data_IF_043922501301
#
_entry.id   IF_043922501301
#
_cell.length_a   1.000
_cell.length_b   1.000
_cell.length_c   1.000
_cell.angle_alpha   90.00
_cell.angle_beta   90.00
_cell.angle_gamma   90.00
#
_symmetry.space_group_name_H-M   'P 1'
#
loop_
_entity.id
_entity.type
_entity.pdbx_description
1 polymer ?
#
# COMPACT_ATOMS: atom_id res chain seq x y z
N UNK A 1 -32.41 -15.60 -23.41
CA UNK A 1 -32.03 -16.07 -21.68
C UNK A 1 -32.09 -17.26 -21.11
N UNK A 2 -33.09 -18.04 -21.28
CA UNK A 2 -33.62 -19.49 -21.36
C UNK A 2 -33.18 -20.50 -21.83
N UNK A 3 -32.38 -20.08 -23.09
CA UNK A 3 -31.67 -21.05 -23.61
C UNK A 3 -30.05 -21.56 -23.34
N UNK A 4 -29.55 -20.07 -22.88
CA UNK A 4 -28.63 -20.09 -22.20
C UNK A 4 -28.34 -21.36 -20.97
N UNK A 5 -29.76 -20.97 -20.00
CA UNK A 5 -30.09 -20.81 -19.03
C UNK A 5 -29.60 -22.50 -18.99
N UNK A 6 -30.44 -23.32 -20.62
CA UNK A 6 -30.98 -24.51 -20.56
C UNK A 6 -29.49 -25.17 -20.75
N UNK A 7 -28.62 -24.50 -21.33
CA UNK A 7 -27.52 -24.95 -21.97
C UNK A 7 -26.70 -25.30 -20.66
N UNK A 8 -26.41 -24.12 -20.03
CA UNK A 8 -25.57 -24.09 -18.59
C UNK A 8 -26.17 -25.27 -17.66
N UNK A 9 -27.23 -25.58 -18.13
CA UNK A 9 -28.10 -26.78 -16.71
C UNK A 9 -27.80 -28.03 -17.46
N UNK A 10 -27.78 -27.96 -18.44
CA UNK A 10 -27.33 -29.64 -19.61
C UNK A 10 -26.34 -29.65 -18.98
N UNK A 11 -25.22 -28.69 -18.94
CA UNK A 11 -23.49 -28.86 -18.97
C UNK A 11 -23.39 -28.89 -17.21
N UNK A 12 -23.68 -28.73 -16.25
CA UNK A 12 -23.49 -27.86 -14.91
C UNK A 12 -22.33 -28.85 -14.74
N UNK A 13 -22.35 -30.04 -14.37
CA UNK A 13 -21.09 -30.90 -13.90
C UNK A 13 -20.09 -30.84 -14.56
N UNK A 14 -19.96 -30.60 -15.74
CA UNK A 14 -18.98 -30.42 -16.84
C UNK A 14 -18.49 -28.63 -16.57
N UNK A 15 -19.13 -27.87 -16.42
CA UNK A 15 -19.21 -26.53 -16.01
C UNK A 15 -17.92 -26.33 -14.76
N UNK A 16 -18.25 -26.89 -13.57
CA UNK A 16 -18.33 -27.03 -12.26
C UNK A 16 -16.55 -27.93 -12.42
N UNK A 17 -16.54 -29.05 -12.75
CA UNK A 17 -15.46 -29.80 -12.99
C UNK A 17 -14.25 -29.16 -14.31
N UNK A 18 -14.70 -28.59 -14.88
CA UNK A 18 -13.48 -27.83 -15.29
C UNK A 18 -12.90 -26.68 -14.83
N UNK A 19 -14.33 -25.78 -14.28
CA UNK A 19 -13.84 -24.46 -13.89
C UNK A 19 -12.92 -24.33 -12.31
N UNK A 20 -13.22 -25.17 -11.45
CA UNK A 20 -12.78 -25.82 -10.27
C UNK A 20 -10.88 -26.46 -10.83
N UNK A 21 -11.55 -27.00 -12.29
CA UNK A 21 -9.73 -27.32 -12.57
C UNK A 21 -8.79 -26.04 -12.52
N UNK A 22 -9.53 -25.12 -13.45
CA UNK A 22 -8.80 -23.55 -13.83
C UNK A 22 -8.55 -23.00 -12.61
N UNK A 23 -9.37 -23.11 -12.22
CA UNK A 23 -9.39 -21.90 -10.86
C UNK A 23 -8.51 -22.54 -9.84
N UNK A 24 -7.91 -24.11 -9.82
CA UNK A 24 -6.66 -24.50 -8.71
C UNK A 24 -5.03 -24.09 -9.72
N UNK A 25 -5.67 -24.08 -10.70
CA UNK A 25 -4.48 -23.89 -12.34
C UNK A 25 -4.14 -22.26 -11.56
N UNK A 26 -4.39 -21.17 -11.32
CA UNK A 26 -4.54 -19.78 -11.13
C UNK A 26 -4.95 -19.01 -11.70
N UNK A 27 -6.57 -19.67 -12.47
CA UNK A 27 -7.18 -18.89 -12.60
C UNK A 27 -8.02 -17.92 -11.98
N UNK A 28 -8.25 -16.85 -11.68
CA UNK A 28 -9.14 -15.91 -10.89
C UNK A 28 -10.69 -16.46 -11.10
N UNK A 29 -11.21 -17.53 -10.71
CA UNK A 29 -12.60 -17.92 -11.26
C UNK A 29 -13.02 -18.11 -9.87
N UNK A 30 -14.08 -18.05 -9.66
CA UNK A 30 -15.39 -17.48 -8.50
C UNK A 30 -15.88 -18.71 -7.96
N UNK A 31 -15.21 -19.55 -7.57
CA UNK A 31 -15.38 -20.93 -7.07
C UNK A 31 -16.13 -21.23 -6.15
N UNK A 32 -16.65 -20.60 -4.96
CA UNK A 32 -17.37 -20.58 -4.12
C UNK A 32 -18.60 -20.45 -5.00
N UNK A 33 -18.98 -18.94 -5.29
CA UNK A 33 -20.02 -18.41 -5.77
C UNK A 33 -21.13 -19.47 -6.81
N UNK A 34 -19.77 -20.67 -7.62
CA UNK A 34 -19.84 -21.01 -8.85
C UNK A 34 -20.62 -22.74 -8.16
N UNK A 35 -19.76 -23.40 -6.65
CA UNK A 35 -20.76 -24.35 -6.13
C UNK A 35 -22.01 -23.63 -5.09
N UNK A 36 -21.85 -22.48 -4.71
CA UNK A 36 -23.39 -22.16 -4.06
C UNK A 36 -24.40 -21.83 -4.80
N UNK A 37 -24.08 -22.13 -5.81
CA UNK A 37 -25.27 -21.84 -6.99
C UNK A 37 -25.62 -23.04 -7.56
N UNK A 38 -24.65 -24.03 -7.90
CA UNK A 38 -24.92 -25.33 -7.52
C UNK A 38 -25.58 -26.23 -6.66
N UNK A 39 -25.82 -25.94 -5.86
CA UNK A 39 -26.44 -26.03 -4.58
C UNK A 39 -27.74 -25.51 -4.72
N UNK A 40 -27.48 -24.33 -5.19
CA UNK A 40 -29.40 -23.96 -5.05
C UNK A 40 -29.73 -24.64 -6.50
N UNK A 41 -29.67 -24.52 -7.56
CA UNK A 41 -29.53 -25.33 -8.16
C UNK A 41 -30.36 -27.13 -8.13
N UNK A 42 -29.26 -27.78 -7.39
CA UNK A 42 -29.50 -28.75 -6.95
C UNK A 42 -30.56 -28.74 -5.91
N UNK A 43 -30.97 -28.17 -5.39
CA UNK A 43 -32.62 -27.73 -4.50
C UNK A 43 -33.42 -27.86 -5.47
N UNK A 44 -33.45 -26.94 -6.79
CA UNK A 44 -34.49 -26.76 -7.35
C UNK A 44 -34.55 -27.71 -8.71
N UNK A 45 -34.52 -29.01 -8.46
CA UNK A 45 -34.01 -30.30 -9.20
C UNK A 45 -33.25 -30.00 -10.07
N UNK A 46 -32.52 -28.74 -10.92
CA UNK A 46 -31.88 -28.64 -11.69
C UNK A 46 -30.72 -29.72 -11.79
N UNK A 47 -30.41 -30.08 -10.88
CA UNK A 47 -29.45 -31.22 -11.40
C UNK A 47 -29.10 -32.41 -9.85
N UNK A 48 -28.53 -33.43 -9.93
CA UNK A 48 -28.47 -34.20 -8.86
C UNK A 48 -27.04 -33.60 -7.77
N UNK A 49 -27.40 -33.53 -6.78
CA UNK A 49 -26.86 -32.79 -5.23
C UNK A 49 -25.43 -33.34 -5.11
N UNK A 50 -25.71 -35.01 -5.42
CA UNK A 50 -24.30 -36.06 -5.22
C UNK A 50 -23.41 -35.53 -6.77
N UNK A 51 -24.41 -35.20 -7.33
CA UNK A 51 -23.33 -35.23 -8.90
C UNK A 51 -22.45 -33.88 -8.73
N UNK A 52 -23.47 -32.77 -8.02
CA UNK A 52 -22.90 -31.74 -7.88
C UNK A 52 -21.42 -31.71 -7.10
N UNK A 53 -21.61 -32.73 -5.87
CA UNK A 53 -20.52 -32.63 -4.93
C UNK A 53 -19.34 -33.40 -5.42
N UNK A 54 -19.72 -34.44 -6.49
CA UNK A 54 -18.28 -35.32 -6.92
C UNK A 54 -17.59 -34.79 -8.67
N UNK A 55 -18.63 -33.92 -9.17
CA UNK A 55 -18.30 -33.39 -10.43
C UNK A 55 -17.25 -31.71 -9.75
N UNK A 56 -17.24 -31.39 -8.56
CA UNK A 56 -16.96 -30.32 -8.18
C UNK A 56 -15.54 -30.75 -7.67
N UNK A 57 -15.65 -31.74 -6.54
CA UNK A 57 -14.38 -32.54 -5.73
C UNK A 57 -13.82 -33.14 -6.71
N UNK A 58 -13.63 -33.89 -7.59
CA UNK A 58 -12.74 -34.09 -9.11
C UNK A 58 -12.31 -33.30 -9.76
N UNK A 59 -12.77 -31.97 -9.96
CA UNK A 59 -12.19 -30.91 -10.38
C UNK A 59 -11.26 -29.77 -9.27
N UNK A 60 -11.83 -30.32 -8.34
CA UNK A 60 -10.67 -29.48 -6.95
C UNK A 60 -9.48 -29.98 -6.62
N UNK A 61 -9.36 -31.58 -6.63
CA UNK A 61 -8.45 -32.46 -6.37
C UNK A 61 -7.67 -33.08 -7.45
N UNK A 62 -7.84 -32.68 -8.89
CA UNK A 62 -7.16 -32.39 -9.78
C UNK A 62 -6.06 -31.40 -10.63
N UNK A 63 -6.83 -30.62 -10.02
CA UNK A 63 -6.77 -29.24 -9.96
C UNK A 63 -5.55 -28.44 -8.82
N UNK A 64 -5.91 -29.11 -7.64
CA UNK A 64 -4.90 -28.81 -6.56
C UNK A 64 -3.42 -29.72 -6.48
N UNK A 65 -3.61 -30.96 -6.65
CA UNK A 65 -2.70 -32.08 -6.97
C UNK A 65 -1.74 -31.91 -8.41
N UNK A 66 -2.45 -30.71 -9.66
CA UNK A 66 -1.79 -30.36 -10.72
C UNK A 66 -0.75 -29.41 -9.98
N UNK A 67 -1.68 -28.07 -9.47
CA UNK A 67 -0.79 -27.09 -8.77
C UNK A 67 0.58 -27.61 -7.70
N UNK A 68 0.21 -28.51 -7.42
CA UNK A 68 1.23 -29.23 -6.38
C UNK A 68 2.46 -29.66 -8.04
N UNK A 69 2.20 -30.21 -8.78
CA UNK A 69 3.18 -30.96 -9.17
C UNK A 69 3.75 -29.82 -10.06
N UNK A 70 3.13 -28.96 -10.42
CA UNK A 70 4.19 -27.97 -11.12
C UNK A 70 4.47 -26.62 -10.10
N UNK A 71 4.71 -27.00 -8.62
CA UNK A 71 5.54 -26.05 -7.71
C UNK A 71 6.80 -27.10 -7.37
N UNK A 72 6.46 -28.56 -7.38
CA UNK A 72 7.22 -29.44 -7.09
C UNK A 72 8.65 -29.17 -8.44
N UNK A 73 8.22 -29.49 -9.75
CA UNK A 73 8.83 -29.42 -10.83
C UNK A 73 9.41 -27.67 -10.91
N UNK A 74 9.01 -26.91 -10.61
CA UNK A 74 9.65 -25.68 -10.32
C UNK A 74 11.17 -25.05 -9.91
N UNK A 75 10.65 -25.91 -8.75
CA UNK A 75 11.78 -25.86 -7.79
C UNK A 75 12.18 -24.37 -6.78
N UNK A 76 12.79 -24.33 -6.00
CA UNK A 76 13.22 -23.22 -5.47
C UNK A 76 13.86 -22.41 -6.91
N UNK A 77 15.21 -22.72 -7.99
CA UNK A 77 15.12 -21.81 -8.48
C UNK A 77 14.23 -20.65 -9.45
N UNK A 78 13.42 -21.16 -9.68
CA UNK A 78 11.96 -20.48 -10.41
C UNK A 78 11.51 -19.20 -9.86
N UNK A 79 11.77 -19.28 -8.29
CA UNK A 79 11.38 -18.29 -6.85
C UNK A 79 12.38 -16.82 -6.94
N UNK A 80 13.95 -17.51 -6.91
CA UNK A 80 14.67 -17.11 -6.82
C UNK A 80 14.70 -16.44 -7.97
N UNK A 81 14.62 -16.59 -9.33
CA UNK A 81 14.83 -15.63 -10.52
C UNK A 81 13.45 -14.61 -10.22
N UNK A 82 12.46 -15.29 -10.10
CA UNK A 82 10.60 -14.55 -10.17
C UNK A 82 10.25 -14.41 -9.00
N UNK A 83 10.33 -15.35 -8.01
CA UNK A 83 9.87 -14.61 -7.04
C UNK A 83 9.67 -13.47 -6.14
N UNK A 84 10.17 -12.32 -6.43
CA UNK A 84 10.34 -10.83 -6.11
C UNK A 84 9.04 -10.28 -7.06
N UNK A 85 8.54 -10.96 -8.55
CA UNK A 85 7.45 -10.53 -9.34
C UNK A 85 6.09 -10.50 -8.78
N UNK A 86 5.84 -11.94 -8.44
CA UNK A 86 4.53 -12.60 -7.85
C UNK A 86 4.65 -12.62 -6.21
N UNK A 87 5.56 -11.80 -5.22
CA UNK A 87 5.38 -11.26 -4.26
C UNK A 87 5.89 -12.93 -3.56
N UNK A 88 6.48 -14.09 -3.31
CA UNK A 88 7.35 -15.25 -3.41
C UNK A 88 8.64 -14.54 -2.92
N UNK A 89 8.99 -13.75 -1.50
CA UNK A 89 10.00 -13.41 -0.93
C UNK A 89 10.43 -14.41 -0.49
N UNK A 90 11.90 -14.82 0.07
CA UNK A 90 12.73 -15.82 0.55
C UNK A 90 11.66 -15.73 2.21
N UNK A 91 11.84 -14.29 2.62
CA UNK A 91 11.41 -14.26 3.95
C UNK A 91 9.93 -14.48 3.78
N UNK A 92 9.05 -14.30 3.47
CA UNK A 92 7.32 -14.80 3.16
C UNK A 92 7.66 -16.58 3.27
N UNK A 93 8.38 -17.03 2.22
CA UNK A 93 8.52 -18.40 1.93
C UNK A 93 9.30 -19.05 3.24
N UNK A 94 9.92 -18.35 3.84
CA UNK A 94 10.40 -18.78 5.14
C UNK A 94 9.12 -18.85 6.19
N UNK A 95 8.25 -17.78 6.69
CA UNK A 95 7.67 -17.91 7.53
C UNK A 95 6.51 -18.93 7.26
N UNK A 96 5.91 -19.07 5.95
CA UNK A 96 5.06 -19.97 5.40
C UNK A 96 5.86 -21.70 6.18
N UNK A 97 6.70 -21.73 5.98
CA UNK A 97 7.11 -22.62 6.07
C UNK A 97 7.29 -23.17 7.41
N UNK A 98 7.63 -22.22 8.48
CA UNK A 98 7.56 -22.21 9.99
C UNK A 98 6.59 -22.23 10.09
N UNK A 99 4.97 -21.77 9.73
CA UNK A 99 3.56 -22.22 9.80
C UNK A 99 3.74 -23.33 9.68
N UNK A 100 3.76 -23.75 8.56
CA UNK A 100 3.39 -24.78 7.90
C UNK A 100 3.96 -26.43 9.27
N UNK A 101 5.24 -26.11 9.49
CA UNK A 101 6.40 -27.16 10.59
C UNK A 101 5.64 -26.91 12.01
N UNK A 102 4.42 -26.06 12.70
CA UNK A 102 4.02 -25.48 13.62
C UNK A 102 2.35 -26.04 13.86
N UNK A 103 1.61 -26.11 12.80
CA UNK A 103 0.09 -26.39 12.42
C UNK A 103 0.19 -28.08 11.73
N UNK A 104 1.39 -28.45 11.46
CA UNK A 104 1.22 -29.70 10.49
C UNK A 104 0.14 -29.97 9.20
N UNK A 105 0.17 -31.24 9.30
CA UNK A 105 -0.57 -31.62 7.80
C UNK A 105 -2.15 -30.72 7.79
N UNK A 106 -2.63 -30.37 9.25
CA UNK A 106 -4.32 -30.08 8.87
C UNK A 106 -4.26 -28.51 8.70
N UNK A 107 -2.94 -27.49 8.47
CA UNK A 107 -2.79 -26.31 7.69
C UNK A 107 -3.44 -26.47 5.89
N UNK A 108 -2.87 -27.94 5.41
CA UNK A 108 -3.50 -27.85 4.33
C UNK A 108 -5.04 -28.02 4.30
N UNK A 109 -5.89 -28.51 4.94
CA UNK A 109 -7.95 -28.33 5.20
C UNK A 109 -8.28 -27.57 5.15
N UNK A 110 -7.39 -27.04 6.25
CA UNK A 110 -7.89 -25.12 6.81
C UNK A 110 -7.53 -24.60 5.78
N UNK A 111 -6.82 -24.23 4.73
CA UNK A 111 -6.30 -23.65 4.10
C UNK A 111 -7.16 -23.23 3.39
N UNK A 112 -8.41 -24.46 2.24
CA UNK A 112 -8.78 -24.13 1.32
C UNK A 112 -10.10 -23.20 2.00
N UNK A 113 -9.97 -22.63 3.38
CA UNK A 113 -11.28 -22.25 3.61
C UNK A 113 -10.63 -20.42 3.75
N UNK A 114 -9.54 -19.48 3.11
CA UNK A 114 -9.02 -18.82 3.37
C UNK A 114 -8.56 -18.45 2.02
N UNK A 115 -9.37 -17.32 1.84
CA UNK A 115 -9.60 -16.91 -0.19
C UNK A 115 -7.93 -16.54 -0.51
N UNK A 116 -7.61 -16.70 -1.67
CA UNK A 116 -6.39 -16.31 -2.38
C UNK A 116 -5.30 -17.66 -1.71
N UNK A 117 -5.04 -17.77 -0.26
CA UNK A 117 -4.11 -18.98 0.02
C UNK A 117 -4.63 -20.22 -0.27
N UNK A 118 -5.41 -19.99 -0.54
CA UNK A 118 -5.37 -21.86 -1.37
C UNK A 118 -5.58 -22.18 -2.93
N UNK A 119 -5.31 -21.09 -3.53
CA UNK A 119 -4.81 -20.92 -5.04
C UNK A 119 -2.88 -21.00 -5.06
N UNK A 120 -2.63 -20.58 -3.79
CA UNK A 120 -1.67 -20.69 -3.85
C UNK A 120 -0.63 -21.65 -3.06
N UNK A 121 -1.50 -22.51 -2.59
CA UNK A 121 -1.19 -23.27 -1.55
C UNK A 121 -0.42 -25.04 -2.40
N UNK A 122 -1.28 -25.24 -3.27
CA UNK A 122 -0.52 -26.38 -4.01
C UNK A 122 0.75 -26.29 -4.77
N UNK A 123 1.37 -24.49 -5.34
CA UNK A 123 2.75 -24.62 -5.70
C UNK A 123 3.70 -24.27 -4.83
N UNK A 124 2.94 -23.28 -3.85
CA UNK A 124 3.96 -23.63 -2.20
C UNK A 124 4.69 -24.68 -1.67
N UNK A 125 3.26 -25.34 -1.81
CA UNK A 125 3.80 -26.57 -1.20
C UNK A 125 4.53 -27.61 -2.26
N UNK A 126 4.62 -27.47 -3.29
CA UNK A 126 5.59 -28.52 -4.47
C UNK A 126 6.92 -28.01 -4.13
N UNK A 127 6.93 -26.78 -4.22
CA UNK A 127 8.32 -25.50 -4.30
C UNK A 127 9.28 -26.02 -3.15
N UNK A 128 8.06 -25.93 -2.05
CA UNK A 128 8.96 -26.25 -0.19
C UNK A 128 8.91 -27.69 -0.20
N UNK A 129 8.57 -28.45 -1.50
CA UNK A 129 8.83 -30.01 -1.23
C UNK A 129 8.11 -30.86 -0.43
N UNK A 130 7.26 -30.33 0.29
CA UNK A 130 6.75 -30.83 1.34
C UNK A 130 6.38 -32.30 0.71
N UNK A 131 5.92 -33.38 1.77
CA UNK A 131 6.09 -34.45 1.15
C UNK A 131 4.53 -34.95 0.07
N UNK A 132 4.77 -35.87 -0.76
CA UNK A 132 4.17 -35.75 -1.85
C UNK A 132 2.89 -36.58 -1.24
N UNK A 133 2.87 -37.29 -0.78
CA UNK A 133 1.82 -38.41 -0.09
C UNK A 133 1.31 -37.71 0.76
N UNK A 134 1.29 -37.35 1.72
CA UNK A 134 1.19 -35.89 2.61
C UNK A 134 0.37 -35.36 2.10
N UNK A 135 0.64 -34.72 1.30
CA UNK A 135 0.28 -33.26 0.35
C UNK A 135 -0.81 -34.08 -0.63
N UNK A 136 -0.89 -34.65 -1.43
CA UNK A 136 -2.22 -35.21 -2.39
C UNK A 136 -3.44 -35.72 -1.09
N UNK A 137 -3.09 -36.75 0.21
CA UNK A 137 -3.95 -37.23 1.31
C UNK A 137 -4.44 -36.02 1.41
N UNK A 138 -4.13 -35.32 2.33
CA UNK A 138 -4.66 -34.04 3.08
C UNK A 138 -5.42 -32.93 2.06
N UNK A 139 -4.94 -32.76 1.03
CA UNK A 139 -5.49 -31.94 0.10
C UNK A 139 -6.89 -32.91 -0.19
N UNK A 140 -6.68 -33.42 -0.38
CA UNK A 140 -8.08 -34.54 -1.65
C UNK A 140 -8.79 -34.00 0.08
N UNK A 141 -8.54 -34.40 1.00
CA UNK A 141 -9.82 -34.82 1.99
C UNK A 141 -10.48 -33.34 2.57
N UNK A 142 -9.45 -31.90 2.54
CA UNK A 142 -10.00 -30.78 2.26
C UNK A 142 -10.36 -30.07 1.09
N UNK A 143 -10.13 -30.73 0.00
CA UNK A 143 -10.87 -30.59 -1.26
C UNK A 143 -12.48 -30.79 -1.17
N UNK A 144 -12.47 -32.10 -0.86
CA UNK A 144 -13.78 -32.58 -0.64
C UNK A 144 -14.82 -31.97 0.53
N UNK A 145 -14.13 -31.88 1.76
CA UNK A 145 -14.86 -31.14 2.28
C UNK A 145 -15.16 -29.92 2.00
N UNK A 146 -14.37 -29.22 1.80
CA UNK A 146 -14.14 -27.68 1.07
C UNK A 146 -15.46 -27.19 0.22
N UNK A 147 -15.64 -28.33 -0.91
CA UNK A 147 -16.48 -28.48 -1.76
C UNK A 147 -18.17 -29.22 -1.12
N UNK A 148 -18.08 -29.80 -0.13
CA UNK A 148 -19.25 -30.10 1.00
C UNK A 148 -19.83 -29.18 1.21
N UNK A 149 -18.95 -28.35 1.97
CA UNK A 149 -19.57 -27.45 2.67
C UNK A 149 -20.33 -26.28 1.63
N UNK A 150 -19.41 -25.74 0.93
CA UNK A 150 -20.10 -24.43 -0.40
C UNK A 150 -21.12 -25.67 -0.88
N UNK A 151 -21.77 -26.30 -1.69
CA UNK A 151 -22.80 -27.13 -2.00
C UNK A 151 -23.95 -27.40 -1.45
N UNK A 152 -23.45 -27.18 0.31
CA UNK A 152 -24.55 -28.16 1.12
C UNK A 152 -25.25 -26.46 1.51
N UNK A 153 -24.23 -25.77 1.63
CA UNK A 153 -24.54 -24.02 1.91
C UNK A 153 -26.07 -23.62 0.91
N UNK A 154 -25.11 -24.18 -0.25
CA UNK A 154 -26.21 -23.41 -1.77
C UNK A 154 -27.47 -24.43 -1.51
N UNK A 155 -27.18 -25.44 -1.06
CA UNK A 155 -28.44 -26.35 -0.82
C UNK A 155 -29.68 -25.75 -0.12
N UNK A 156 -29.16 -25.53 1.11
CA UNK A 156 -29.36 -25.54 2.14
C UNK A 156 -30.18 -24.17 2.13
N UNK A 157 -29.42 -22.93 1.65
CA UNK A 157 -30.00 -21.86 1.16
C UNK A 157 -30.96 -21.50 0.25
N UNK A 158 -31.03 -22.42 -1.33
CA UNK A 158 -32.22 -22.85 -1.68
C UNK A 158 -33.56 -22.01 -2.03
N UNK A 159 -34.15 -22.60 -0.69
CA UNK A 159 -35.12 -21.95 -0.73
C UNK A 159 -35.46 -20.58 -0.55
N UNK A 160 -34.46 -19.99 0.20
CA UNK A 160 -34.65 -18.28 0.44
C UNK A 160 -33.55 -17.67 -0.85
N UNK A 161 -33.13 -18.47 -1.72
CA UNK A 161 -32.51 -17.59 -2.72
C UNK A 161 -33.10 -16.49 -3.40
N UNK A 162 -35.24 -17.17 -3.74
CA UNK A 162 -35.77 -15.92 -4.57
C UNK A 162 -36.19 -14.64 -3.60
N UNK A 163 -35.78 -14.91 -2.29
CA UNK A 163 -35.63 -13.81 -1.44
C UNK A 163 -34.76 -13.16 -1.32
N UNK A 164 -33.61 -13.75 -1.49
CA UNK A 164 -32.28 -13.14 -1.45
C UNK A 164 -32.19 -12.39 -2.54
N UNK A 165 -31.63 -12.88 -3.52
CA UNK A 165 -31.85 -12.22 -4.96
C UNK A 165 -33.47 -11.21 -5.13
N UNK A 166 -34.13 -11.27 -4.58
CA UNK A 166 -35.27 -9.74 -4.50
C UNK A 166 -34.68 -8.47 -3.58
N UNK A 167 -33.91 -9.51 -2.35
CA UNK A 167 -33.39 -7.61 -1.60
C UNK A 167 -31.96 -7.34 -2.32
N UNK A 168 -31.21 -7.97 -2.92
CA UNK A 168 -29.97 -8.22 -3.00
C UNK A 168 -30.11 -6.91 -4.78
N UNK A 169 -31.47 -7.59 -5.57
CA UNK A 169 -31.61 -6.41 -6.90
C UNK A 169 -32.80 -5.03 -5.93
N UNK A 170 -33.07 -4.87 -4.98
CA UNK A 170 -33.30 -3.48 -4.45
C UNK A 170 -32.63 -2.90 -3.58
N UNK A 171 -31.81 -3.66 -2.54
CA UNK A 171 -31.00 -2.39 -2.12
C UNK A 171 -29.44 -2.86 -1.85
N UNK A 172 -29.46 -4.52 -2.60
CA UNK A 172 -27.79 -4.46 -2.73
C UNK A 172 -27.06 -3.43 -3.76
N UNK A 173 -27.62 -2.66 -4.66
CA UNK A 173 -27.04 -1.75 -5.29
C UNK A 173 -26.79 -0.75 -4.70
N UNK A 174 -27.73 -0.15 -3.95
CA UNK A 174 -27.99 0.73 -2.87
C UNK A 174 -26.29 0.38 -1.96
N UNK A 175 -26.44 -0.71 -1.29
CA UNK A 175 -25.55 -1.34 -0.24
C UNK A 175 -24.07 -1.25 -0.51
N UNK A 176 -24.62 -1.76 -1.70
CA UNK A 176 -22.81 -1.74 -2.92
C UNK A 176 -22.09 -0.42 -3.10
N UNK A 177 -22.57 0.48 -3.36
CA UNK A 177 -22.10 1.61 -3.59
C UNK A 177 -21.75 2.27 -2.28
N UNK A 178 -22.64 2.38 -1.04
CA UNK A 178 -22.21 2.34 0.65
C UNK A 178 -20.91 1.78 0.99
N UNK A 179 -20.75 0.56 0.46
CA UNK A 179 -19.90 -0.20 1.05
C UNK A 179 -18.54 -0.22 0.33
N UNK A 180 -18.67 0.38 -1.24
CA UNK A 180 -17.16 1.28 -1.53
C UNK A 180 -17.02 2.48 -1.32
N UNK A 181 -17.51 2.99 -0.95
CA UNK A 181 -18.01 4.80 -0.27
C UNK A 181 -16.64 4.39 0.89
N UNK A 182 -17.44 3.40 1.72
CA UNK A 182 -17.00 3.17 3.30
C UNK A 182 -15.67 2.78 3.20
N UNK A 183 -15.35 1.69 2.40
CA UNK A 183 -14.32 1.13 1.76
C UNK A 183 -12.90 2.50 1.42
N UNK A 184 -13.13 3.15 0.61
CA UNK A 184 -12.48 4.19 0.12
C UNK A 184 -12.49 5.27 1.58
N UNK A 185 -13.17 5.67 2.17
CA UNK A 185 -13.04 6.13 3.30
C UNK A 185 -12.08 5.50 4.33
N UNK A 186 -12.31 4.06 4.57
CA UNK A 186 -11.43 2.84 5.46
C UNK A 186 -9.73 2.92 4.79
N UNK A 187 -9.60 2.93 3.49
CA UNK A 187 -8.12 2.92 3.26
C UNK A 187 -7.12 4.27 3.50
N UNK A 188 -8.49 5.89 3.26
CA UNK A 188 -7.69 6.94 3.57
C UNK A 188 -7.35 6.54 5.07
N UNK A 189 -8.05 6.25 6.14
CA UNK A 189 -8.21 6.08 7.59
C UNK A 189 -6.75 5.52 7.69
N UNK A 190 -6.71 4.15 6.92
CA UNK A 190 -5.70 2.91 7.41
C UNK A 190 -4.47 3.70 6.43
N UNK A 191 -4.24 4.47 5.26
CA UNK A 191 -2.84 4.90 5.22
C UNK A 191 -2.48 6.66 5.59
N UNK A 192 -3.52 6.97 6.57
CA UNK A 192 -3.24 8.64 7.05
C UNK A 192 -2.97 7.74 8.72
N UNK A 193 -3.97 7.01 9.07
CA UNK A 193 -3.19 7.21 10.80
C UNK A 193 -4.50 7.97 11.29
N UNK A 194 -4.84 8.11 12.67
CA UNK A 194 -6.01 8.75 12.74
C UNK A 194 -5.94 9.82 13.14
N UNK A 195 -4.57 10.58 13.64
CA UNK A 195 -4.20 11.91 13.94
C UNK A 195 -4.33 12.94 11.92
N UNK A 196 -3.46 12.30 11.00
CA UNK A 196 -3.30 12.87 10.14
C UNK A 196 -4.86 13.01 9.22
N UNK A 197 -5.43 11.82 9.37
CA UNK A 197 -6.86 12.00 9.06
C UNK A 197 -7.94 12.54 8.99
N UNK A 198 -8.04 12.85 10.40
CA UNK A 198 -8.56 14.50 11.10
C UNK A 198 -7.88 15.61 10.70
N UNK A 199 -7.21 16.09 10.61
CA UNK A 199 -6.62 16.99 9.57
C UNK A 199 -6.39 17.14 7.98
N UNK A 200 -6.47 15.89 7.92
CA UNK A 200 -6.82 15.88 6.36
C UNK A 200 -8.16 16.66 6.15
N UNK A 201 -9.43 15.29 6.28
CA UNK A 201 -11.01 15.90 6.80
C UNK A 201 -10.81 17.64 7.06
N UNK A 202 -10.26 18.32 7.98
CA UNK A 202 -10.29 19.40 8.36
C UNK A 202 -10.32 20.51 7.28
N UNK A 203 -9.40 20.27 6.71
CA UNK A 203 -8.60 21.00 5.70
C UNK A 203 -9.55 21.09 4.11
N UNK A 204 -10.49 19.92 4.62
CA UNK A 204 -11.10 19.72 3.18
C UNK A 204 -12.65 20.06 3.50
N UNK A 205 -12.92 19.93 4.34
CA UNK A 205 -14.18 20.23 5.28
C UNK A 205 -15.37 21.33 4.22
N UNK A 206 -14.80 22.02 4.21
CA UNK A 206 -15.61 23.75 3.39
C UNK A 206 -16.16 23.57 2.32
N UNK A 207 -14.85 22.31 1.50
CA UNK A 207 -15.33 22.04 -0.04
C UNK A 207 -16.33 20.74 0.76
N UNK A 208 -16.59 19.58 0.95
CA UNK A 208 -16.97 18.45 1.51
C UNK A 208 -18.60 19.29 1.87
N UNK A 209 -18.84 20.13 2.74
CA UNK A 209 -19.88 20.65 3.60
C UNK A 209 -20.68 21.24 2.01
N UNK A 210 -20.25 21.93 1.34
CA UNK A 210 -20.62 22.48 0.40
C UNK A 210 -21.43 21.58 -0.88
N UNK A 211 -20.77 20.36 -1.20
CA UNK A 211 -20.88 19.25 -1.95
C UNK A 211 -22.03 18.51 -0.92
N UNK A 212 -21.88 18.42 0.12
CA UNK A 212 -23.17 17.51 0.75
C UNK A 212 -24.61 18.58 0.55
N UNK A 213 -24.47 20.10 0.78
CA UNK A 213 -25.80 20.60 1.00
C UNK A 213 -26.55 20.66 -0.29
N UNK A 214 -25.49 20.61 -1.64
CA UNK A 214 -26.29 20.56 -3.04
C UNK A 214 -26.58 18.78 -3.08
N UNK A 215 -26.08 18.36 -2.56
CA UNK A 215 -26.84 16.78 -2.36
C UNK A 215 -28.10 16.49 -1.96
N UNK A 216 -27.94 17.05 -1.10
CA UNK A 216 -29.17 17.55 0.14
C UNK A 216 -30.19 18.29 -0.32
N UNK A 217 -29.98 19.30 -1.10
CA UNK A 217 -31.05 19.90 -1.51
C UNK A 217 -31.47 19.26 -2.91
N UNK A 218 -30.92 18.40 -3.81
CA UNK A 218 -30.88 17.27 -4.58
C UNK A 218 -32.42 16.62 -4.10
N UNK A 219 -32.03 15.59 -3.06
CA UNK A 219 -32.77 14.90 -2.52
C UNK A 219 -34.03 15.59 -2.09
N UNK A 220 -34.17 16.38 -1.38
CA UNK A 220 -34.88 17.26 -0.90
C UNK A 220 -36.12 17.56 -1.58
N UNK A 221 -35.96 18.07 -3.01
CA UNK A 221 -36.58 18.54 -3.86
C UNK A 221 -37.28 17.22 -4.81
N UNK A 222 -36.79 16.53 -4.91
CA UNK A 222 -36.70 15.50 -5.92
C UNK A 222 -37.35 14.37 -5.22
N UNK A 223 -36.79 14.09 -4.06
CA UNK A 223 -37.60 12.86 -3.50
C UNK A 223 -38.51 13.41 -2.27
N UNK A 224 -38.47 14.20 -1.40
CA UNK A 224 -38.97 14.43 -0.25
C UNK A 224 -40.74 15.50 -0.22
N UNK A 225 -39.98 16.54 -1.71
CA UNK A 225 -41.04 17.77 -1.41
C UNK A 225 -41.88 17.22 -2.52
N UNK A 226 -41.45 16.51 -3.50
CA UNK A 226 -42.29 16.40 -5.07
C UNK A 226 -43.06 14.84 -4.79
N UNK A 227 -44.22 14.84 -4.96
CA UNK A 227 -45.25 13.61 -4.64
C UNK A 227 -45.78 13.18 -5.86
N UNK A 228 -44.98 13.70 -6.66
CA UNK A 228 -45.56 13.69 -8.64
C UNK A 228 -44.96 12.71 -9.44
N UNK A 229 -43.49 12.83 -8.49
CA UNK A 229 -42.36 11.87 -9.16
C UNK A 229 -42.39 10.42 -8.81
N UNK A 230 -42.35 9.56 -9.96
CA UNK A 230 -42.69 8.20 -10.51
C UNK A 230 -41.45 8.04 -9.20
N UNK A 231 -42.11 6.60 -8.58
CA UNK A 231 -41.04 5.83 -7.52
C UNK A 231 -39.60 5.61 -7.91
N UNK A 232 -39.90 4.87 -9.56
CA UNK A 232 -38.46 4.56 -10.19
C UNK A 232 -37.47 5.73 -10.18
N UNK A 233 -38.67 7.13 -10.69
CA UNK A 233 -37.79 8.48 -11.12
C UNK A 233 -36.67 8.86 -9.37
N UNK A 234 -37.25 8.87 -8.38
CA UNK A 234 -37.46 8.60 -6.72
C UNK A 234 -35.56 7.99 -6.74
N UNK A 235 -35.99 6.58 -6.94
CA UNK A 235 -35.10 5.82 -6.89
C UNK A 235 -33.61 6.09 -7.75
N UNK A 236 -34.06 6.27 -8.97
CA UNK A 236 -32.80 6.76 -9.77
C UNK A 236 -31.97 8.17 -8.93
N UNK A 237 -32.39 8.86 -8.42
CA UNK A 237 -31.96 10.25 -7.78
C UNK A 237 -30.91 9.83 -6.48
N UNK A 238 -31.71 8.62 -6.02
CA UNK A 238 -31.08 8.47 -4.91
C UNK A 238 -29.55 7.72 -4.66
N UNK A 239 -29.71 6.62 -6.31
CA UNK A 239 -28.68 6.34 -6.56
C UNK A 239 -27.77 7.66 -7.12
N UNK A 240 -27.98 7.98 -8.45
CA UNK A 240 -26.78 8.76 -8.23
C UNK A 240 -26.50 10.23 -6.93
N UNK A 241 -27.04 10.15 -6.44
CA UNK A 241 -26.36 10.73 -5.03
C UNK A 241 -25.95 9.96 -4.42
N UNK A 242 -25.70 8.91 -4.05
CA UNK A 242 -25.14 7.74 -3.59
C UNK A 242 -23.73 7.49 -4.28
N UNK A 243 -23.98 7.32 -5.24
CA UNK A 243 -22.75 6.98 -6.57
C UNK A 243 -22.11 8.14 -6.52
N UNK A 244 -22.44 9.61 -6.50
CA UNK A 244 -21.74 10.85 -6.60
C UNK A 244 -21.01 10.61 -5.26
N UNK A 245 -21.38 10.61 -3.98
CA UNK A 245 -20.89 10.20 -2.78
C UNK A 245 -19.61 9.37 -2.83
N UNK A 246 -19.76 8.13 -3.41
CA UNK A 246 -18.87 7.63 -3.75
C UNK A 246 -17.76 7.91 -4.44
N UNK A 247 -18.08 8.31 -5.38
CA UNK A 247 -16.89 8.90 -6.11
C UNK A 247 -15.95 9.60 -5.99
N UNK A 248 -16.77 11.15 -5.15
CA UNK A 248 -15.83 12.00 -4.20
C UNK A 248 -14.85 11.02 -2.99
N UNK A 249 -15.43 9.93 -2.25
CA UNK A 249 -14.97 9.35 -1.32
C UNK A 249 -13.77 8.86 -2.75
N UNK A 250 -13.95 8.32 -3.52
CA UNK A 250 -12.91 7.56 -4.30
C UNK A 250 -11.58 8.43 -4.29
N UNK A 251 -12.53 10.19 -5.23
CA UNK A 251 -11.36 11.15 -6.01
C UNK A 251 -10.06 11.28 -4.44
N UNK A 252 -10.91 11.49 -3.27
CA UNK A 252 -10.12 11.74 -1.74
C UNK A 252 -9.28 10.54 -1.68
N UNK A 253 -9.71 9.19 -2.01
CA UNK A 253 -8.78 8.20 -1.87
C UNK A 253 -7.26 8.15 -2.64
N UNK A 254 -7.91 8.57 -4.03
CA UNK A 254 -6.82 8.74 -5.12
C UNK A 254 -5.85 9.69 -4.89
N UNK A 255 -6.21 10.97 -4.34
CA UNK A 255 -5.13 12.14 -3.55
C UNK A 255 -4.64 11.64 -2.75
N UNK A 256 -4.65 10.98 -1.64
CA UNK A 256 -4.25 10.19 -0.79
C UNK A 256 -3.31 9.54 -1.03
N UNK A 257 -3.27 8.71 -2.51
CA UNK A 257 -2.64 7.52 -3.01
C UNK A 257 -1.69 8.02 -3.56
N UNK A 258 -1.69 9.41 -3.81
CA UNK A 258 -0.89 10.22 -5.01
C UNK A 258 -0.07 11.28 -4.72
N UNK A 259 -0.44 12.27 -3.79
CA UNK A 259 -0.08 12.74 -3.03
C UNK A 259 0.33 12.72 -1.44
N UNK A 260 1.58 13.06 -1.18
CA UNK A 260 1.43 13.50 0.80
C UNK A 260 0.78 14.51 1.11
N UNK A 261 -0.28 14.61 2.13
CA UNK A 261 -0.92 15.50 3.27
C UNK A 261 0.05 16.37 3.93
N UNK A 262 0.87 17.82 3.49
CA UNK A 262 1.73 18.54 3.48
C UNK A 262 1.70 19.47 4.28
N UNK A 263 2.62 20.80 4.57
CA UNK A 263 2.11 21.73 4.88
C UNK A 263 2.25 22.68 3.61
N UNK A 264 2.68 24.02 3.65
CA UNK A 264 2.67 25.31 2.49
C UNK A 264 4.79 25.21 2.34
N UNK A 265 5.07 24.76 3.47
CA UNK A 265 6.60 25.18 3.68
C UNK A 265 7.31 23.77 4.61
N UNK A 266 8.72 23.62 3.61
CA UNK A 266 8.96 22.68 4.47
C UNK A 266 10.80 22.69 5.08
N UNK A 267 11.38 22.71 5.77
CA UNK A 267 12.75 23.11 6.72
C UNK A 267 13.09 21.59 6.46
N UNK A 268 13.84 21.39 5.49
CA UNK A 268 15.08 20.32 5.40
C UNK A 268 16.63 20.79 6.09
N UNK A 269 16.62 19.94 7.27
CA UNK A 269 17.89 19.15 7.84
C UNK A 269 18.64 18.34 7.70
N UNK A 270 19.77 18.55 6.64
CA UNK A 270 20.23 17.56 5.71
C UNK A 270 21.57 17.03 6.97
N UNK A 271 21.80 16.45 6.97
CA UNK A 271 23.07 15.31 7.56
C UNK A 271 23.28 15.97 8.89
N UNK A 272 22.86 16.83 9.67
CA UNK A 272 23.76 17.35 10.91
C UNK A 272 23.99 16.68 12.00
N UNK A 273 24.35 15.52 11.92
CA UNK A 273 25.11 14.23 12.66
C UNK A 273 26.23 14.15 13.32
N UNK A 274 26.48 13.77 14.62
CA UNK A 274 27.69 13.54 15.35
C UNK A 274 28.81 13.72 14.61
N UNK A 275 29.20 12.75 13.47
CA UNK A 275 30.40 12.76 13.32
C UNK A 275 30.50 13.79 11.57
N UNK A 276 29.80 14.50 11.26
CA UNK A 276 29.87 15.93 10.68
C UNK A 276 30.07 16.74 11.47
N UNK A 277 30.05 16.90 12.89
CA UNK A 277 30.05 18.01 13.52
C UNK A 277 31.30 17.71 14.57
N UNK A 278 31.53 16.69 15.36
CA UNK A 278 32.17 16.82 16.16
C UNK A 278 33.11 15.12 16.56
N UNK A 279 32.46 14.54 15.79
CA UNK A 279 32.65 12.71 15.58
C UNK A 279 34.43 13.18 13.86
N UNK A 280 33.83 11.65 12.90
CA UNK A 280 34.78 11.32 12.22
C UNK A 280 35.47 12.24 10.90
N UNK A 281 34.31 13.08 10.52
CA UNK A 281 34.63 13.89 9.72
C UNK A 281 34.15 15.38 10.39
N UNK A 282 34.14 15.42 11.74
CA UNK A 282 33.48 16.76 12.36
C UNK A 282 34.64 18.23 11.70
N UNK A 283 34.51 19.18 12.09
CA UNK A 283 35.52 20.51 11.80
C UNK A 283 35.09 21.92 12.60
N UNK A 284 35.72 22.76 12.82
CA UNK A 284 35.60 23.65 13.69
C UNK A 284 34.43 24.79 13.91
N UNK A 285 33.80 24.88 12.73
CA UNK A 285 32.89 25.72 12.18
C UNK A 285 31.49 25.15 12.50
N UNK A 286 31.52 23.33 12.38
CA UNK A 286 30.03 23.07 12.36
C UNK A 286 29.25 22.82 13.37
N UNK A 287 30.09 23.13 14.87
CA UNK A 287 29.28 23.56 15.96
C UNK A 287 28.71 24.68 16.28
N UNK A 288 28.82 25.54 15.48
CA UNK A 288 28.29 26.94 15.55
C UNK A 288 26.84 27.30 15.15
N UNK A 289 26.81 25.99 14.09
CA UNK A 289 25.43 26.00 13.77
C UNK A 289 24.11 25.14 14.56
N UNK A 290 24.50 24.50 15.43
CA UNK A 290 23.77 23.93 16.14
C UNK A 290 22.24 24.70 16.52
N UNK A 291 22.77 26.20 17.26
CA UNK A 291 21.54 26.83 17.72
C UNK A 291 20.83 27.21 16.49
N UNK A 292 21.44 27.65 15.55
CA UNK A 292 20.86 28.56 14.25
C UNK A 292 20.12 27.40 13.57
N UNK A 293 20.29 25.84 13.35
CA UNK A 293 19.76 25.32 13.14
C UNK A 293 18.49 25.09 14.14
N UNK A 294 18.76 24.99 15.29
CA UNK A 294 17.34 24.65 16.58
C UNK A 294 16.35 25.66 16.42
N UNK A 295 16.84 26.97 16.62
CA UNK A 295 15.75 28.22 15.93
C UNK A 295 15.13 28.00 14.41
N UNK A 296 15.49 27.90 13.87
CA UNK A 296 14.95 27.39 12.60
C UNK A 296 13.86 26.37 12.33
N UNK A 297 14.63 25.20 13.02
CA UNK A 297 13.28 23.95 13.51
C UNK A 297 12.47 24.78 14.41
N UNK A 298 12.34 25.28 15.04
CA UNK A 298 11.22 26.50 16.43
C UNK A 298 10.32 26.63 15.12
N UNK A 299 10.66 27.76 14.60
CA UNK A 299 10.19 28.65 13.80
C UNK A 299 9.06 28.11 12.70
N UNK A 300 9.17 26.77 12.15
CA UNK A 300 8.82 26.12 11.22
C UNK A 300 7.59 25.34 12.63
N UNK A 301 8.04 24.55 13.26
CA UNK A 301 7.26 24.12 14.31
C UNK A 301 6.16 24.57 15.10
N UNK A 302 6.40 26.20 15.48
CA UNK A 302 5.25 27.03 15.65
C UNK A 302 4.38 27.90 14.65
N UNK A 303 4.90 27.84 13.68
CA UNK A 303 4.10 28.18 12.11
C UNK A 303 3.01 26.99 11.36
N UNK A 304 3.46 25.70 12.86
CA UNK A 304 2.54 24.26 11.80
C UNK A 304 3.01 24.01 10.60
N UNK A 305 4.46 24.12 9.89
CA UNK A 305 5.17 23.61 8.65
C UNK A 305 5.72 22.68 9.49
N UNK A 306 6.16 21.43 8.12
CA UNK A 306 7.08 20.41 8.46
C UNK A 306 8.13 20.61 8.25
N UNK A 307 8.93 19.63 9.46
CA UNK A 307 10.19 19.77 9.54
C UNK A 307 11.24 18.35 9.10
N UNK A 308 12.01 17.70 7.90
CA UNK A 308 12.60 16.84 7.87
C UNK A 308 14.10 16.59 7.93
N UNK A 309 14.26 15.74 8.56
CA UNK A 309 15.81 15.16 8.84
C UNK A 309 16.55 14.35 7.57
N UNK A 310 17.65 14.41 6.87
CA UNK A 310 18.14 13.62 6.32
C UNK A 310 19.43 12.96 6.93
N UNK A 311 20.02 11.63 7.04
CA UNK A 311 20.55 11.22 7.88
C UNK A 311 21.77 10.27 6.63
N UNK A 312 22.88 11.24 6.74
CA UNK A 312 23.85 9.99 5.64
C UNK A 312 23.96 8.71 6.74
N UNK A 313 23.76 7.52 5.90
CA UNK A 313 23.89 6.33 6.76
C UNK A 313 24.98 5.17 5.99
N UNK A 314 25.10 4.52 6.82
CA UNK A 314 26.52 3.80 6.25
C UNK A 314 26.61 2.45 7.16
N UNK A 315 26.96 0.97 6.47
CA UNK A 315 26.92 0.16 7.19
C UNK A 315 28.69 -0.24 7.18
N UNK A 316 28.89 -1.66 7.84
CA UNK A 316 30.07 -2.21 8.65
C UNK A 316 30.77 -2.39 7.33
N UNK A 317 30.09 -2.80 6.14
CA UNK A 317 30.96 -2.54 4.59
C UNK A 317 30.89 -1.31 3.58
N UNK A 318 31.33 0.02 4.15
CA UNK A 318 31.26 1.15 3.66
C UNK A 318 32.88 1.20 2.89
N UNK A 319 33.82 0.49 3.49
CA UNK A 319 34.96 0.61 2.99
C UNK A 319 35.18 -0.08 1.58
N UNK A 320 34.13 -0.68 1.12
CA UNK A 320 33.89 -1.88 -0.23
C UNK A 320 32.94 -1.18 -0.96
N UNK A 321 32.19 0.14 -0.61
CA UNK A 321 31.43 1.24 -1.73
C UNK A 321 32.41 1.85 -2.35
N UNK A 322 31.76 2.81 -3.58
CA UNK A 322 32.27 3.58 -4.18
C UNK A 322 32.74 5.04 -3.31
N UNK A 323 32.29 4.93 -2.28
CA UNK A 323 32.50 6.39 -1.94
C UNK A 323 33.86 6.19 -0.78
N UNK A 324 33.17 4.72 0.07
CA UNK A 324 34.53 4.36 1.06
C UNK A 324 36.27 4.12 0.19
N UNK A 325 36.02 3.68 -1.15
CA UNK A 325 37.21 3.80 -1.65
C UNK A 325 37.76 4.73 -1.85
N UNK A 326 37.13 5.91 -1.73
CA UNK A 326 37.77 7.21 -2.27
C UNK A 326 37.76 8.11 -1.02
N UNK A 327 37.07 7.83 0.32
CA UNK A 327 36.98 8.43 1.75
C UNK A 327 37.33 7.31 2.36
N UNK A 328 38.19 6.61 2.78
CA UNK A 328 38.85 5.33 3.65
C UNK A 328 38.25 6.01 5.32
N UNK A 329 37.97 6.74 5.28
CA UNK A 329 36.98 7.13 7.01
C UNK A 329 35.49 6.57 7.24
N UNK A 330 35.59 5.27 8.30
CA UNK A 330 34.25 5.23 8.43
C UNK A 330 33.52 6.44 9.41
N UNK A 331 32.12 6.33 8.91
CA UNK A 331 31.22 7.18 9.67
C UNK A 331 29.84 7.15 9.36
N UNK A 332 29.39 8.12 10.27
CA UNK A 332 27.43 7.68 9.83
C UNK A 332 27.19 6.67 10.19
N UNK A 333 27.95 5.21 10.58
CA UNK A 333 27.45 3.58 10.40
C UNK A 333 26.23 3.57 11.22
N UNK A 334 25.35 2.70 10.66
CA UNK A 334 24.06 2.70 11.51
C UNK A 334 24.23 2.39 12.80
N UNK A 335 23.67 3.05 14.02
CA UNK A 335 23.56 2.30 15.62
C UNK A 335 24.68 2.80 16.14
N UNK A 336 25.51 3.66 15.65
CA UNK A 336 26.63 4.26 16.03
C UNK A 336 26.16 5.37 16.53
N UNK A 337 27.01 5.75 17.17
CA UNK A 337 26.73 7.24 18.34
C UNK A 337 27.11 8.69 17.32
N UNK A 338 28.42 8.19 16.15
CA UNK A 338 28.51 9.03 15.48
C UNK A 338 27.27 9.59 13.94
N UNK A 339 26.01 8.38 14.17
CA UNK A 339 25.17 8.42 13.10
C UNK A 339 24.04 9.16 13.68
N UNK A 340 23.93 9.64 15.13
CA UNK A 340 22.89 10.16 15.75
C UNK A 340 22.84 11.51 15.44
N UNK A 341 22.01 12.41 15.08
CA UNK A 341 22.04 14.02 15.36
C UNK A 341 22.87 14.46 16.36
N UNK A 342 23.44 15.90 15.83
CA UNK A 342 24.14 16.55 17.13
C UNK A 342 23.16 17.73 18.07
N UNK A 343 23.15 18.04 19.30
CA UNK A 343 23.55 18.97 19.86
C UNK A 343 21.56 18.86 20.31
N UNK A 344 21.52 20.32 20.03
CA UNK A 344 20.36 20.74 20.45
C UNK A 344 19.16 20.46 19.03
N UNK A 345 19.95 19.93 17.86
CA UNK A 345 19.13 19.68 16.63
C UNK A 345 18.29 18.24 16.98
N UNK A 346 18.95 17.14 17.87
CA UNK A 346 18.71 15.70 17.99
C UNK A 346 17.86 15.85 18.63
N UNK A 347 17.18 17.03 20.02
CA UNK A 347 15.94 17.15 20.60
C UNK A 347 14.51 17.38 19.39
N UNK A 348 15.06 17.24 18.27
CA UNK A 348 13.56 17.24 17.43
C UNK A 348 13.29 16.55 16.53
N UNK A 349 14.48 15.63 16.84
CA UNK A 349 14.15 14.03 15.98
C UNK A 349 12.61 13.56 15.73
N UNK A 350 11.99 13.41 17.23
CA UNK A 350 10.65 12.88 17.13
C UNK A 350 9.58 13.65 16.61
N UNK A 351 10.00 15.32 16.40
CA UNK A 351 9.08 16.15 16.66
C UNK A 351 8.61 16.40 14.36
N UNK A 352 9.78 15.90 13.54
CA UNK A 352 9.89 15.93 12.31
C UNK A 352 8.67 14.86 11.99
N UNK A 353 8.18 15.50 10.72
CA UNK A 353 7.72 14.91 9.70
C UNK A 353 8.18 13.35 9.31
N UNK A 354 9.20 13.33 8.69
CA UNK A 354 10.20 12.17 8.60
C UNK A 354 11.56 12.49 8.84
N UNK A 355 12.32 11.14 9.35
CA UNK A 355 13.28 11.08 9.12
C UNK A 355 13.74 10.32 8.06
N UNK A 356 14.76 10.34 7.08
CA UNK A 356 15.24 10.06 5.82
C UNK A 356 16.94 9.60 5.90
N UNK A 357 17.63 8.27 6.10
CA UNK A 357 18.28 7.37 6.18
C UNK A 357 18.95 7.24 4.57
N UNK A 358 20.05 7.89 4.20
CA UNK A 358 20.21 7.74 2.91
C UNK A 358 22.03 7.43 2.89
N UNK A 359 22.28 6.41 1.95
CA UNK A 359 23.19 6.19 1.76
C UNK A 359 24.18 6.51 0.70
N UNK A 360 23.83 7.74 0.21
CA UNK A 360 24.57 9.15 -0.80
C UNK A 360 24.25 9.73 -0.39
N UNK A 361 25.69 11.08 -1.02
CA UNK A 361 25.28 12.81 -0.53
C UNK A 361 23.63 13.42 -1.27
N UNK A 362 23.01 12.53 -2.19
CA UNK A 362 21.84 13.16 -2.36
C UNK A 362 20.74 12.37 -2.10
N UNK A 363 19.27 12.20 -1.99
CA UNK A 363 18.51 11.00 -1.24
C UNK A 363 17.57 11.53 -2.61
N UNK A 364 17.02 10.22 -3.16
CA UNK A 364 16.05 10.61 -4.26
C UNK A 364 14.72 9.76 -3.51
N UNK A 365 14.67 9.46 -2.28
CA UNK A 365 13.76 9.35 -1.32
C UNK A 365 12.95 10.59 -0.73
N UNK A 366 14.19 11.38 -0.86
CA UNK A 366 13.50 13.08 -0.30
C UNK A 366 12.78 13.76 -1.37
N UNK A 367 13.44 13.71 -2.53
CA UNK A 367 13.02 14.54 -3.70
C UNK A 367 11.91 13.53 -4.41
N UNK A 368 11.48 12.58 -4.57
CA UNK A 368 10.47 11.61 -4.49
C UNK A 368 9.58 12.07 -3.81
N UNK A 369 9.86 12.43 -2.43
CA UNK A 369 8.67 12.57 -1.24
C UNK A 369 8.31 13.94 -1.74
N UNK A 370 9.10 14.84 -1.45
CA UNK A 370 8.73 16.76 -2.13
C UNK A 370 7.62 16.37 -3.53
N UNK A 371 8.52 16.17 -4.66
CA UNK A 371 7.39 15.92 -5.32
C UNK A 371 6.11 15.43 -5.56
N UNK A 372 5.78 14.66 -4.76
CA UNK A 372 4.62 14.02 -4.23
C UNK A 372 4.05 15.13 -3.37
N UNK A 373 4.33 16.16 -2.78
CA UNK A 373 3.57 17.03 -2.00
C UNK A 373 3.39 18.00 -2.09
N UNK A 374 2.38 19.15 -1.10
CA UNK A 374 1.56 20.28 -1.38
C UNK A 374 2.64 21.33 -1.12
N UNK A 375 4.36 21.39 -0.94
CA UNK A 375 5.28 22.29 -0.68
C UNK A 375 4.80 23.18 -1.98
N UNK A 376 4.94 24.44 -1.18
CA UNK A 376 5.14 25.90 -1.92
C UNK A 376 6.44 26.23 -2.19
N UNK A 377 7.42 26.06 -0.86
CA UNK A 377 8.24 26.40 -0.75
C UNK A 377 9.55 25.25 0.14
N UNK A 378 10.37 24.69 -0.20
CA UNK A 378 11.33 24.23 0.31
C UNK A 378 12.52 24.88 0.82
N UNK A 379 13.27 24.86 2.02
CA UNK A 379 14.24 25.64 2.96
C UNK A 379 15.11 24.82 2.57
N UNK A 380 16.38 24.01 2.92
CA UNK A 380 17.30 23.62 3.34
C UNK A 380 18.42 24.06 4.16
N UNK A 381 19.26 23.25 5.14
CA UNK A 381 20.17 23.80 5.83
C UNK A 381 20.95 22.36 6.59
N UNK A 382 21.98 22.61 7.00
CA UNK A 382 22.52 21.60 7.86
C UNK A 382 24.26 21.59 6.57
N UNK A 383 24.92 20.30 6.42
CA UNK A 383 25.65 19.79 6.15
C UNK A 383 26.20 18.94 4.88
N UNK A 384 27.02 18.85 4.33
CA UNK A 384 27.89 19.96 4.42
C UNK A 384 27.61 20.58 2.81
N UNK A 385 27.53 21.83 2.79
CA UNK A 385 26.87 22.90 2.08
C UNK A 385 27.12 22.51 0.59
N UNK A 386 28.53 22.04 -0.10
CA UNK A 386 28.85 21.69 -1.37
C UNK A 386 28.39 20.34 -1.98
N UNK A 387 28.23 19.50 -0.90
CA UNK A 387 28.29 18.38 -1.35
C UNK A 387 26.52 17.53 -1.11
N UNK A 388 26.23 17.47 0.15
CA UNK A 388 25.07 16.90 0.65
C UNK A 388 23.91 17.83 0.19
N UNK A 389 24.05 19.02 0.90
CA UNK A 389 22.92 20.25 0.45
C UNK A 389 22.88 20.24 -1.01
N UNK A 390 23.94 20.91 -1.32
CA UNK A 390 23.77 20.73 -2.98
C UNK A 390 23.28 20.13 -3.81
N UNK A 391 23.42 18.69 -3.16
CA UNK A 391 23.22 17.56 -3.92
C UNK A 391 21.49 16.98 -4.00
N UNK A 392 21.36 17.27 -2.48
CA UNK A 392 19.28 17.48 -2.49
C UNK A 392 18.64 18.77 -2.87
N UNK A 393 19.51 19.35 -3.03
CA UNK A 393 18.73 20.72 -4.14
C UNK A 393 18.59 20.40 -5.21
N UNK A 394 19.53 19.59 -6.15
CA UNK A 394 19.55 19.55 -7.55
C UNK A 394 18.57 18.43 -7.93
N UNK A 395 18.81 17.23 -6.44
CA UNK A 395 17.77 16.04 -6.84
C UNK A 395 16.02 16.97 -6.48
N UNK A 396 16.01 17.51 -5.95
CA UNK A 396 15.07 18.36 -5.27
C UNK A 396 14.39 19.24 -7.13
N UNK A 397 14.88 19.99 -7.65
CA UNK A 397 14.80 20.63 -8.65
C UNK A 397 14.40 19.66 -9.74
N UNK A 398 15.50 18.75 -9.48
CA UNK A 398 15.38 17.23 -10.88
C UNK A 398 13.89 17.01 -10.59
N UNK A 399 13.21 16.63 -9.87
CA UNK A 399 12.20 15.99 -8.91
C UNK A 399 10.50 17.16 -9.12
N UNK A 400 11.18 18.10 -9.14
CA UNK A 400 9.51 19.34 -8.90
C UNK A 400 10.71 20.57 -8.94
N UNK A 401 10.01 20.56 -10.51
CA UNK A 401 10.29 21.99 -11.14
C UNK A 401 9.35 23.07 -10.56
N UNK A 402 8.39 23.29 -9.88
CA UNK A 402 7.66 23.62 -9.57
C UNK A 402 7.71 24.65 -8.18
N UNK A 403 8.51 24.12 -7.19
CA UNK A 403 9.06 24.22 -5.63
C UNK A 403 9.86 25.40 -5.88
N UNK A 404 9.35 26.25 -5.06
CA UNK A 404 10.22 27.37 -4.52
C UNK A 404 11.43 26.81 -3.97
N UNK A 405 13.19 26.32 -3.91
CA UNK A 405 13.85 26.50 -2.95
C UNK A 405 15.12 27.61 -2.13
N UNK A 406 15.29 27.63 -1.35
CA UNK A 406 15.60 28.19 -0.31
C UNK A 406 16.84 27.81 0.13
N UNK A 407 17.75 28.52 0.34
CA UNK A 407 18.92 28.12 1.12
C UNK A 407 19.22 29.81 2.31
N UNK A 408 19.58 29.18 3.53
CA UNK A 408 20.06 29.93 4.68
C UNK A 408 21.26 29.83 4.25
N UNK A 409 22.44 30.58 4.37
CA UNK A 409 23.91 30.38 4.43
C UNK A 409 24.46 30.70 6.04
N UNK A 410 23.50 31.05 6.43
CA UNK A 410 24.09 30.73 7.95
C UNK A 410 23.47 29.88 8.98
N UNK A 411 22.53 28.97 8.12
CA UNK A 411 22.68 27.59 8.70
C UNK A 411 23.10 26.00 8.05
N UNK A 412 24.23 26.56 7.45
CA UNK A 412 24.63 25.75 6.05
C UNK A 412 26.59 25.91 6.93
N UNK A 413 27.14 25.55 6.15
CA UNK A 413 28.44 25.23 6.09
C UNK A 413 29.39 24.17 5.15
N UNK A 414 30.78 24.76 4.26
CA UNK A 414 31.42 24.11 4.08
C UNK A 414 32.60 23.88 4.49
N UNK A 415 33.66 23.04 4.35
CA UNK A 415 34.89 22.31 5.07
C UNK A 415 36.10 23.45 5.03
N UNK A 416 35.73 24.49 3.95
CA UNK A 416 36.44 25.77 3.70
C UNK A 416 35.60 27.22 4.02
N UNK A 417 36.62 28.20 3.66
CA UNK A 417 35.88 29.32 3.58
C UNK A 417 36.18 29.29 2.15
N UNK A 418 36.74 29.41 1.75
CA UNK A 418 37.00 28.87 -0.26
C UNK A 418 35.40 28.87 -0.60
N UNK A 419 34.86 26.99 0.03
CA UNK A 419 33.62 26.89 -0.18
C UNK A 419 32.61 27.34 0.00
N UNK A 420 32.38 28.09 1.33
CA UNK A 420 32.02 28.87 1.51
C UNK A 420 31.56 30.36 0.93
N UNK A 421 32.60 30.71 0.45
CA UNK A 421 32.45 31.99 -0.76
C UNK A 421 32.09 31.41 -1.76
N UNK A 422 32.16 30.55 -2.52
CA UNK A 422 31.84 30.02 -3.67
C UNK A 422 30.46 29.25 -3.84
N UNK A 423 29.72 29.11 -2.54
CA UNK A 423 28.82 28.17 -2.62
C UNK A 423 27.30 29.14 -3.22
N UNK A 424 27.52 30.42 -2.58
CA UNK A 424 26.51 31.27 -3.13
C UNK A 424 26.57 31.28 -4.83
N UNK A 425 27.62 31.41 -5.32
CA UNK A 425 27.47 31.39 -6.36
C UNK A 425 26.73 30.03 -7.39
N UNK A 426 26.87 29.08 -6.94
CA UNK A 426 26.56 28.09 -7.26
C UNK A 426 25.07 27.86 -7.21
N UNK A 427 24.49 28.35 -6.13
CA UNK A 427 22.97 28.38 -5.51
C UNK A 427 22.37 28.98 -6.72
N UNK A 428 23.04 30.63 -6.82
CA UNK A 428 22.22 31.79 -7.63
C UNK A 428 22.07 30.85 -9.17
N UNK A 429 22.98 30.25 -9.35
CA UNK A 429 23.30 29.61 -10.93
C UNK A 429 21.99 28.59 -10.83
N UNK A 430 22.02 27.69 -10.25
CA UNK A 430 20.93 26.91 -9.68
C UNK A 430 19.44 27.01 -9.35
N UNK A 431 19.20 29.16 -9.76
CA UNK A 431 18.11 29.80 -9.25
C UNK A 431 17.57 29.53 -8.21
N UNK A 432 18.48 29.29 -7.30
CA UNK A 432 17.99 29.00 -5.77
C UNK A 432 17.87 30.49 -4.73
N UNK A 433 17.14 30.38 -4.02
CA UNK A 433 16.61 32.22 -3.04
C UNK A 433 17.35 31.65 -2.01
N UNK A 434 18.42 32.76 -2.01
CA UNK A 434 19.38 32.80 -0.57
C UNK A 434 19.28 33.67 0.33
N UNK A 435 19.35 33.18 1.62
CA UNK A 435 18.96 34.22 3.05
C UNK A 435 20.60 34.53 3.47
N UNK A 436 20.49 35.21 3.98
CA UNK A 436 22.04 36.08 4.86
C UNK A 436 21.57 36.87 5.96
#
# INVERSE_FOLDING_TARGET
MEMLFKLLAEHVYLILFVSLILEFAALPLPGETMMVVAGIMAYNNHGSYIGMIVASALGTVLGMQFSYEVGRRLGTKAVDKYGSYIGLTPYRMTKAAEFFNKFGNIVIVIAYFLPGVRHILGYFSGISRIDAKRFHIYSTIGGIFWVVVFITLGYVLGPSAPHAFKLLHKYGTMLFILAIAALFIYLIYKKLGAKDFVVYFKKRMKYLLVLLLIDAAVLVKFVVLDERTNPKFKSDIIFYCLGFLAFVAFLLYLRVLLKHDTTEKLLVVVDYQKDFVDGALGFETAEQLDQVIANKIEEYLKSGQDVIFTKDTHYTNYLTTREGKHLPIEHCIIDSEGHNLYGKVAGYEKQAKKVINKTSFGSIDLAKFISRSDYKEVEFCGLVSNICVLSNIIMTQTYNEKVEITVDLNATKGLSEEVNSSFKTYLQNLTVNVKE
#
